data_IF_736381503386
#
_entry.id   IF_736381503386
#
_cell.length_a   1.000
_cell.length_b   1.000
_cell.length_c   1.000
_cell.angle_alpha   90.00
_cell.angle_beta   90.00
_cell.angle_gamma   90.00
#
_symmetry.space_group_name_H-M   'P 1'
#
loop_
_entity.id
_entity.type
_entity.pdbx_description
1 polymer ?
#
# COMPACT_ATOMS: atom_id res chain seq x y z
N UNK A 1 -37.95 25.70 20.97
CA UNK A 1 -36.44 25.84 21.47
C UNK A 1 -35.36 25.69 20.07
N UNK A 2 -34.74 26.43 19.64
CA UNK A 2 -33.99 26.45 18.36
C UNK A 2 -32.90 26.22 18.92
N UNK A 3 -32.19 25.24 18.30
CA UNK A 3 -30.30 24.76 18.33
C UNK A 3 -30.07 24.70 17.27
N UNK A 4 -28.95 25.44 17.14
CA UNK A 4 -27.93 25.82 15.89
C UNK A 4 -27.19 24.81 15.75
N UNK A 5 -27.26 24.47 14.02
CA UNK A 5 -25.99 23.69 13.07
C UNK A 5 -24.66 23.74 14.30
N UNK A 6 -23.74 22.81 14.41
CA UNK A 6 -22.38 22.74 14.20
C UNK A 6 -22.37 21.99 12.71
N UNK A 7 -21.73 22.04 11.62
CA UNK A 7 -21.19 21.41 10.96
C UNK A 7 -19.75 21.93 11.02
N UNK A 8 -19.01 20.41 10.83
CA UNK A 8 -17.55 20.30 10.78
C UNK A 8 -17.10 19.10 10.84
N UNK A 9 -17.43 18.41 9.74
CA UNK A 9 -16.64 17.03 9.31
C UNK A 9 -16.42 17.93 7.44
N UNK A 10 -15.98 18.05 7.00
CA UNK A 10 -15.13 18.98 5.91
C UNK A 10 -13.67 18.48 5.15
N UNK A 11 -13.29 17.70 5.83
CA UNK A 11 -11.24 17.61 5.87
C UNK A 11 -11.20 16.75 5.30
N UNK A 12 -11.63 15.42 4.89
CA UNK A 12 -11.21 14.42 4.43
C UNK A 12 -11.49 13.74 3.35
N UNK A 13 -11.65 14.56 2.04
CA UNK A 13 -12.72 14.38 0.98
C UNK A 13 -11.75 15.10 -0.32
N UNK A 14 -11.20 15.72 -0.07
CA UNK A 14 -10.61 17.03 -0.96
C UNK A 14 -9.58 16.52 -2.39
N UNK A 15 -7.99 15.54 -0.92
CA UNK A 15 -7.40 15.08 -2.06
C UNK A 15 -7.46 13.65 -2.78
N UNK A 16 -8.33 13.18 -3.13
CA UNK A 16 -8.51 12.07 -3.97
C UNK A 16 -9.32 12.45 -5.01
N UNK A 17 -9.92 13.74 -5.29
CA UNK A 17 -10.27 14.51 -6.28
C UNK A 17 -9.47 14.82 -7.14
N UNK A 18 -7.98 15.90 -6.60
CA UNK A 18 -7.13 16.30 -7.58
C UNK A 18 -6.81 15.58 -8.14
N UNK A 19 -5.98 14.51 -7.39
CA UNK A 19 -5.41 13.33 -8.55
C UNK A 19 -5.47 12.80 -9.55
N UNK A 20 -6.93 11.89 -9.32
CA UNK A 20 -7.67 11.64 -10.49
C UNK A 20 -8.14 12.83 -11.51
N UNK A 21 -8.10 14.11 -10.78
CA UNK A 21 -8.13 14.93 -12.03
C UNK A 21 -7.24 15.00 -12.73
N UNK A 22 -5.91 15.30 -12.33
CA UNK A 22 -4.97 15.53 -13.15
C UNK A 22 -4.72 14.27 -14.25
N UNK A 23 -4.77 12.80 -13.77
CA UNK A 23 -4.45 11.97 -14.90
C UNK A 23 -5.68 11.87 -15.99
N UNK A 24 -6.87 12.47 -15.84
CA UNK A 24 -7.88 12.65 -16.94
C UNK A 24 -7.59 14.13 -17.89
N UNK A 25 -6.82 15.11 -17.41
CA UNK A 25 -6.85 16.22 -18.09
C UNK A 25 -5.36 16.41 -18.78
N UNK A 26 -5.54 16.28 -20.09
CA UNK A 26 -4.62 16.52 -21.31
C UNK A 26 -4.04 17.22 -21.42
N UNK A 27 -4.00 19.01 -21.21
CA UNK A 27 -3.68 19.91 -21.28
C UNK A 27 -4.20 21.21 -20.38
N UNK A 28 -2.92 21.67 -19.86
CA UNK A 28 -2.93 22.76 -18.39
C UNK A 28 -2.59 23.79 -19.12
N UNK A 29 -2.85 25.39 -18.50
CA UNK A 29 -3.00 26.37 -18.87
C UNK A 29 -1.56 26.83 -18.27
N UNK A 30 -1.08 27.88 -18.55
CA UNK A 30 0.06 28.29 -17.63
C UNK A 30 -0.22 29.03 -16.53
N UNK A 31 -1.44 29.30 -15.85
CA UNK A 31 -1.54 29.57 -14.57
C UNK A 31 -1.41 28.45 -14.11
N UNK A 32 -2.51 27.21 -14.30
CA UNK A 32 -2.77 26.25 -13.84
C UNK A 32 -0.88 25.43 -13.41
N UNK A 33 -0.16 25.46 -14.33
CA UNK A 33 1.23 25.02 -14.21
C UNK A 33 1.91 25.70 -13.09
N UNK A 34 1.88 26.98 -13.35
CA UNK A 34 2.15 28.16 -11.80
C UNK A 34 1.94 27.47 -10.53
N UNK A 35 0.57 27.72 -10.51
CA UNK A 35 0.27 27.39 -9.52
C UNK A 35 0.43 25.67 -8.77
N UNK A 36 0.67 24.64 -9.91
CA UNK A 36 1.21 23.54 -9.25
C UNK A 36 2.68 23.50 -8.89
N UNK A 37 3.69 24.36 -9.91
CA UNK A 37 4.87 24.42 -9.15
C UNK A 37 5.44 24.95 -8.18
N UNK A 38 4.17 25.70 -7.53
CA UNK A 38 4.35 26.66 -6.37
C UNK A 38 3.87 25.11 -5.16
N UNK A 39 2.74 24.76 -5.52
CA UNK A 39 2.46 23.60 -4.73
C UNK A 39 3.87 22.96 -4.45
N UNK A 40 4.13 22.28 -5.28
CA UNK A 40 5.44 21.34 -5.64
C UNK A 40 6.54 22.07 -4.77
N UNK A 41 7.13 23.26 -4.38
CA UNK A 41 8.21 23.75 -4.46
C UNK A 41 8.40 23.60 -2.80
N UNK A 42 9.53 22.99 -2.78
CA UNK A 42 10.19 22.44 -1.86
C UNK A 42 11.38 23.50 -0.99
N UNK A 43 11.08 24.17 0.17
CA UNK A 43 12.08 25.24 0.72
C UNK A 43 12.94 24.74 1.57
N UNK A 44 14.25 24.67 1.51
CA UNK A 44 15.60 24.15 2.16
C UNK A 44 15.22 24.71 3.58
N UNK A 45 14.54 25.91 3.92
CA UNK A 45 14.70 26.13 5.45
C UNK A 45 13.09 25.66 5.89
N UNK A 46 12.54 25.01 4.89
CA UNK A 46 11.07 24.11 5.68
C UNK A 46 11.18 23.00 5.92
N UNK A 47 11.44 21.97 7.19
CA UNK A 47 11.95 20.55 7.30
C UNK A 47 10.41 19.85 7.18
N UNK A 48 9.88 18.57 6.36
CA UNK A 48 8.62 18.12 6.66
C UNK A 48 8.61 17.19 7.37
N UNK A 49 7.25 16.94 8.34
CA UNK A 49 7.56 15.41 8.93
C UNK A 49 8.17 14.46 8.52
N UNK A 50 8.49 13.36 8.76
CA UNK A 50 9.28 12.09 9.10
C UNK A 50 7.92 11.30 8.66
N UNK A 51 8.05 10.91 7.63
CA UNK A 51 6.82 9.96 7.55
C UNK A 51 6.41 8.40 8.39
N UNK A 52 5.70 8.13 8.88
CA UNK A 52 5.68 6.75 9.90
C UNK A 52 6.33 5.83 9.31
N UNK A 53 7.42 5.00 9.88
CA UNK A 53 7.83 4.20 9.78
C UNK A 53 6.76 2.83 9.88
N UNK A 54 7.03 1.96 8.73
CA UNK A 54 6.13 0.90 9.01
C UNK A 54 6.35 -0.60 8.88
N UNK A 55 8.29 -0.71 8.18
CA UNK A 55 8.70 -2.13 8.29
C UNK A 55 10.04 -1.23 8.31
N UNK A 56 10.91 -2.70 8.90
CA UNK A 56 11.98 -2.80 9.32
C UNK A 56 12.75 -3.94 9.13
N UNK A 57 14.00 -3.94 8.99
CA UNK A 57 14.89 -5.02 9.29
C UNK A 57 16.05 -5.22 10.30
N UNK A 58 16.09 -5.73 11.48
CA UNK A 58 16.56 -5.22 12.50
C UNK A 58 16.11 -4.19 13.02
N UNK A 59 17.29 -3.07 13.02
CA UNK A 59 17.26 -1.72 13.07
C UNK A 59 17.51 -0.47 11.95
N UNK A 60 16.95 -1.25 10.93
CA UNK A 60 17.41 -0.65 8.74
C UNK A 60 15.51 -0.14 9.12
N UNK A 61 15.34 0.95 8.57
CA UNK A 61 13.82 1.16 8.37
C UNK A 61 13.91 1.21 6.94
N UNK A 62 12.97 -0.16 6.24
CA UNK A 62 12.80 -0.13 4.70
C UNK A 62 11.72 0.17 4.22
N UNK A 63 10.83 0.30 4.91
CA UNK A 63 9.53 1.23 4.56
C UNK A 63 9.00 2.14 5.56
N UNK A 64 8.24 3.09 4.77
CA UNK A 64 7.51 4.02 5.52
C UNK A 64 6.15 4.61 5.07
N UNK A 65 5.08 4.35 5.60
CA UNK A 65 3.45 4.72 4.83
C UNK A 65 3.41 5.38 4.05
N UNK A 66 2.92 5.59 2.77
CA UNK A 66 2.55 6.04 1.75
C UNK A 66 3.68 6.15 0.75
N UNK A 67 4.75 5.29 1.00
CA UNK A 67 6.13 5.32 0.06
C UNK A 67 6.01 3.97 -0.65
N UNK A 68 6.73 3.93 -2.39
CA UNK A 68 6.90 2.65 -2.79
C UNK A 68 8.25 2.31 -1.84
N UNK A 69 8.65 1.29 -1.95
CA UNK A 69 10.20 0.55 -2.31
C UNK A 69 9.92 -0.73 -2.92
N UNK A 70 11.09 -0.87 -3.57
CA UNK A 70 11.42 -2.33 -4.29
C UNK A 70 12.44 -2.91 -3.96
N UNK A 71 11.94 -4.22 -3.93
CA UNK A 71 13.19 -5.41 -3.33
C UNK A 71 13.88 -6.08 -5.14
N UNK A 72 15.08 -5.31 -5.22
CA UNK A 72 15.68 -6.07 -6.61
C UNK A 72 16.15 -7.61 -6.07
N UNK A 73 16.60 -8.39 -7.23
CA UNK A 73 17.45 -9.15 -7.07
C UNK A 73 17.66 -10.50 -8.43
N UNK A 74 18.61 -11.56 -8.28
CA UNK A 74 18.62 -11.98 -9.47
C UNK A 74 17.45 -13.17 -9.14
N UNK A 75 17.32 -13.74 -10.41
CA UNK A 75 15.89 -15.11 -10.01
C UNK A 75 16.38 -16.03 -9.01
N UNK A 76 15.70 -16.98 -8.12
CA UNK A 76 16.21 -17.45 -7.28
C UNK A 76 16.63 -16.68 -6.12
N UNK A 77 16.74 -15.97 -6.14
CA UNK A 77 17.54 -15.08 -4.98
C UNK A 77 16.21 -15.18 -3.88
N UNK A 78 15.22 -16.07 -3.78
CA UNK A 78 14.53 -15.84 -2.43
C UNK A 78 13.86 -14.53 -2.09
N UNK A 79 13.75 -13.47 -3.24
CA UNK A 79 12.74 -12.46 -2.97
C UNK A 79 11.22 -13.05 -2.83
N UNK A 80 10.86 -13.75 -3.15
CA UNK A 80 9.27 -14.24 -2.62
C UNK A 80 9.30 -14.57 -1.39
N UNK A 81 10.49 -15.69 -1.16
CA UNK A 81 10.52 -16.04 0.58
C UNK A 81 10.36 -14.58 1.19
N UNK A 82 11.38 -13.62 1.37
CA UNK A 82 11.30 -12.33 1.81
C UNK A 82 10.00 -11.52 1.95
N UNK A 83 9.75 -11.53 1.05
CA UNK A 83 7.89 -10.46 1.12
C UNK A 83 7.04 -11.51 1.71
N UNK A 84 6.84 -12.97 1.92
CA UNK A 84 5.93 -13.31 2.91
C UNK A 84 6.30 -12.95 4.01
N UNK A 85 7.70 -13.10 4.65
CA UNK A 85 8.42 -12.88 6.29
C UNK A 85 7.94 -11.40 6.48
N UNK A 86 7.99 -10.19 4.99
CA UNK A 86 7.33 -9.10 5.89
C UNK A 86 5.69 -8.93 5.96
N UNK A 87 5.16 -9.32 4.82
CA UNK A 87 3.67 -9.95 4.81
C UNK A 87 3.08 -10.39 6.25
N UNK A 88 3.88 -11.08 6.40
CA UNK A 88 3.45 -12.05 7.76
C UNK A 88 3.38 -11.41 9.19
N UNK A 89 4.78 -10.70 9.31
CA UNK A 89 5.50 -9.56 9.97
C UNK A 89 4.29 -8.21 9.98
N UNK A 90 3.30 -7.67 9.32
CA UNK A 90 2.43 -7.07 8.63
C UNK A 90 1.41 -7.24 9.05
N UNK A 91 0.97 -8.14 9.39
CA UNK A 91 -0.59 -8.78 9.31
C UNK A 91 -0.35 -9.00 10.42
N UNK A 92 0.38 -9.35 11.48
CA UNK A 92 1.00 -9.83 12.90
C UNK A 92 0.85 -8.16 13.82
N UNK A 93 2.06 -7.04 13.30
CA UNK A 93 1.96 -5.37 13.72
C UNK A 93 2.95 -6.31 14.36
N UNK A 94 4.12 -7.50 14.03
CA UNK A 94 4.85 -7.71 15.36
C UNK A 94 6.22 -8.59 14.13
N UNK A 95 7.27 -8.70 15.07
CA UNK A 95 8.45 -9.63 14.41
C UNK A 95 8.23 -11.05 13.83
N UNK A 96 8.55 -11.20 12.21
CA UNK A 96 8.74 -12.43 12.04
C UNK A 96 9.67 -12.63 11.04
N UNK A 97 10.70 -13.59 11.95
CA UNK A 97 11.56 -13.83 11.23
C UNK A 97 13.22 -12.39 11.53
N UNK A 98 13.09 -11.71 10.51
CA UNK A 98 14.07 -10.17 10.83
C UNK A 98 13.49 -9.51 10.48
N UNK A 99 11.94 -9.45 10.34
CA UNK A 99 11.39 -8.20 9.73
C UNK A 99 10.09 -8.04 10.96
N UNK A 100 10.57 -6.66 11.55
CA UNK A 100 9.47 -5.97 12.15
C UNK A 100 8.55 -5.14 11.54
N UNK A 101 7.42 -5.13 11.82
CA UNK A 101 6.62 -4.03 11.21
C UNK A 101 5.26 -3.94 11.88
N UNK A 102 5.13 -2.64 11.83
CA UNK A 102 3.96 -1.72 12.54
C UNK A 102 3.18 -1.33 11.73
N UNK A 103 2.24 -1.23 11.42
CA UNK A 103 1.07 -0.65 10.67
C UNK A 103 0.13 0.37 11.23
N UNK A 104 -0.38 1.26 11.10
CA UNK A 104 -1.32 2.31 11.55
C UNK A 104 -2.60 1.62 11.81
N UNK A 105 -3.08 2.09 13.10
CA UNK A 105 -4.64 1.55 12.94
C UNK A 105 -5.88 2.11 12.16
N UNK A 106 -6.37 1.07 11.91
CA UNK A 106 -7.68 1.29 10.50
C UNK A 106 -6.86 1.31 9.50
N UNK A 107 -5.21 1.13 9.61
CA UNK A 107 -4.89 0.40 8.39
C UNK A 107 -4.04 -0.56 8.29
N UNK A 108 -4.81 -1.61 8.26
CA UNK A 108 -4.56 -3.13 8.77
C UNK A 108 -4.43 -4.05 7.45
N UNK A 109 -5.01 -3.43 6.53
CA UNK A 109 -5.73 -4.59 5.17
C UNK A 109 -3.86 -4.35 4.54
N UNK A 110 -3.77 -5.60 4.21
CA UNK A 110 -2.35 -6.38 2.96
C UNK A 110 -3.57 -6.41 1.79
N UNK A 111 -3.08 -5.71 0.35
CA UNK A 111 -3.42 -6.51 -1.05
C UNK A 111 -2.24 -6.56 -1.37
N UNK A 112 -2.10 -7.65 -2.23
CA UNK A 112 -0.94 -8.59 -2.71
C UNK A 112 -1.60 -9.21 -3.97
N UNK A 113 -0.62 -8.58 -5.23
CA UNK A 113 -0.98 -8.54 -6.61
C UNK A 113 0.32 -9.61 -7.12
N UNK A 114 -0.37 -11.21 -7.46
CA UNK A 114 1.12 -11.27 -7.66
C UNK A 114 0.97 -11.33 -9.70
N UNK A 115 2.04 -10.93 -10.45
CA UNK A 115 1.91 -10.96 -11.53
C UNK A 115 2.75 -11.95 -12.95
N UNK A 116 3.11 -12.86 -11.65
CA UNK A 116 4.06 -13.82 -12.20
C UNK A 116 4.21 -14.92 -12.36
N UNK A 117 3.63 -15.35 -11.45
CA UNK A 117 3.66 -16.88 -11.10
C UNK A 117 2.19 -17.28 -11.32
N UNK A 118 1.81 -18.58 -11.29
CA UNK A 118 0.71 -19.75 -11.56
C UNK A 118 -0.23 -19.58 -10.49
N UNK A 119 -1.46 -20.34 -10.31
CA UNK A 119 -2.52 -20.21 -9.89
C UNK A 119 -1.60 -21.34 -8.03
N UNK A 120 -1.19 -22.47 -8.65
CA UNK A 120 -0.56 -22.79 -7.25
C UNK A 120 0.59 -22.79 -6.76
N UNK A 121 1.60 -21.88 -7.93
CA UNK A 121 2.77 -20.80 -6.89
C UNK A 121 2.02 -20.04 -6.02
N UNK A 122 0.97 -18.90 -6.69
CA UNK A 122 -0.05 -17.92 -6.16
C UNK A 122 -0.12 -18.64 -4.22
N UNK A 123 -0.94 -20.31 -4.40
CA UNK A 123 -1.20 -20.69 -3.09
C UNK A 123 -0.42 -21.03 -2.19
N UNK A 124 0.61 -21.51 -2.85
CA UNK A 124 1.85 -21.73 -1.64
C UNK A 124 2.52 -20.40 -1.15
N UNK A 125 2.27 -19.30 -1.64
CA UNK A 125 2.97 -17.94 -1.05
C UNK A 125 1.62 -17.51 0.04
N UNK A 126 0.25 -17.33 -0.34
CA UNK A 126 -0.36 -17.02 0.76
C UNK A 126 -0.55 -18.01 1.50
N UNK A 127 0.04 -19.34 1.48
CA UNK A 127 -0.35 -20.60 2.40
C UNK A 127 1.22 -20.37 3.62
N UNK A 128 2.36 -19.85 3.11
CA UNK A 128 3.12 -19.54 3.93
C UNK A 128 2.81 -18.12 4.34
N UNK A 129 2.50 -17.53 4.12
CA UNK A 129 2.02 -16.20 4.89
C UNK A 129 1.49 -16.49 6.00
N UNK A 130 0.77 -16.92 5.64
CA UNK A 130 -0.08 -17.99 7.23
C UNK A 130 0.11 -18.41 8.00
N UNK A 131 1.01 -19.47 7.77
CA UNK A 131 2.03 -20.33 8.79
C UNK A 131 2.92 -19.51 8.92
N UNK A 132 3.60 -18.13 8.63
CA UNK A 132 4.84 -17.59 9.20
C UNK A 132 3.80 -16.27 10.41
N UNK A 133 3.04 -16.05 10.00
CA UNK A 133 1.40 -15.07 11.00
C UNK A 133 1.30 -15.88 11.82
N UNK A 134 1.03 -17.31 11.98
CA UNK A 134 0.69 -18.22 12.95
C UNK A 134 -1.23 -18.36 12.75
N UNK A 135 -1.69 -17.97 11.39
CA UNK A 135 -3.33 -18.25 10.94
C UNK A 135 -3.71 -19.51 10.53
N UNK A 136 -4.45 -19.33 10.79
CA UNK A 136 -5.47 -20.98 9.89
C UNK A 136 -5.29 -20.96 8.60
N UNK A 137 -5.54 -22.06 8.25
CA UNK A 137 -5.45 -22.23 6.69
C UNK A 137 -7.35 -22.62 6.20
N UNK A 138 -7.67 -23.08 7.37
CA UNK A 138 -9.59 -23.44 7.36
C UNK A 138 -10.40 -22.18 7.27
N UNK A 139 -9.64 -20.91 7.64
CA UNK A 139 -10.50 -20.02 7.26
C UNK A 139 -9.95 -18.75 7.36
N UNK A 140 -10.43 -17.99 6.28
CA UNK A 140 -9.38 -16.97 5.55
C UNK A 140 -9.56 -15.43 6.43
N UNK A 141 -8.46 -14.76 6.81
CA UNK A 141 -8.14 -13.82 7.38
C UNK A 141 -8.44 -12.49 6.61
N UNK A 142 -9.35 -11.75 6.90
CA UNK A 142 -10.01 -10.49 6.45
C UNK A 142 -9.23 -9.66 6.05
N UNK A 143 -7.77 -9.59 6.61
CA UNK A 143 -6.86 -8.26 6.48
C UNK A 143 -6.51 -8.61 5.46
N UNK A 144 -5.99 -9.80 4.65
CA UNK A 144 -5.44 -10.06 3.43
C UNK A 144 -6.29 -10.28 2.38
N UNK A 145 -5.90 -9.66 1.29
CA UNK A 145 -6.04 -10.29 0.00
C UNK A 145 -5.27 -10.46 -1.27
N UNK A 146 -5.39 -11.36 -1.46
CA UNK A 146 -4.12 -12.25 -2.66
C UNK A 146 -5.03 -12.43 -4.27
N UNK A 147 -4.33 -11.94 -5.10
CA UNK A 147 -4.55 -11.74 -6.40
C UNK A 147 -3.26 -12.46 -7.59
N UNK A 148 -3.79 -13.27 -7.69
CA UNK A 148 -2.76 -13.90 -8.69
C UNK A 148 -3.55 -13.23 -9.96
N UNK A 149 -2.81 -12.05 -10.87
CA UNK A 149 -2.84 -11.56 -11.71
C UNK A 149 -2.29 -12.25 -13.20
N UNK A 150 -1.29 -13.18 -13.24
CA UNK A 150 -0.89 -13.48 -14.36
C UNK A 150 -1.29 -13.45 -15.56
N UNK A 151 -2.69 -14.43 -15.18
CA UNK A 151 -3.09 -14.59 -16.91
C UNK A 151 -4.37 -13.32 -17.35
N UNK A 152 -4.41 -11.98 -16.87
CA UNK A 152 -4.08 -10.74 -17.76
C UNK A 152 -3.49 -10.04 -18.38
N UNK A 153 -3.61 -9.20 -18.99
CA UNK A 153 -3.17 -8.56 -19.60
C UNK A 153 -2.61 -7.42 -18.66
N UNK A 154 -1.57 -6.62 -19.36
CA UNK A 154 -1.15 -5.83 -18.33
C UNK A 154 -1.44 -4.24 -18.25
N UNK A 155 -2.14 -4.18 -19.13
CA UNK A 155 -3.50 -2.78 -19.05
C UNK A 155 -4.90 -3.32 -17.97
N UNK A 156 -5.02 -4.73 -18.01
CA UNK A 156 -6.06 -5.06 -17.16
C UNK A 156 -5.11 -5.18 -15.81
N UNK A 157 -4.10 -5.87 -15.53
CA UNK A 157 -3.66 -5.45 -14.30
C UNK A 157 -3.55 -4.66 -13.86
N UNK A 158 -3.02 -3.49 -14.45
CA UNK A 158 -3.41 -1.70 -14.19
C UNK A 158 -4.53 -1.78 -13.44
N UNK A 159 -5.48 -1.34 -14.62
CA UNK A 159 -7.00 -1.17 -14.01
C UNK A 159 -7.65 -1.98 -12.78
N UNK A 160 -7.09 -3.27 -12.11
CA UNK A 160 -7.59 -3.95 -11.37
C UNK A 160 -7.06 -3.52 -9.93
N UNK A 161 -5.78 -2.80 -10.02
CA UNK A 161 -5.14 -2.87 -8.89
C UNK A 161 -5.38 -1.21 -8.77
N UNK A 162 -5.60 -0.49 -9.62
CA UNK A 162 -6.09 1.20 -9.32
C UNK A 162 -7.18 0.84 -8.46
N UNK A 163 -8.58 -0.60 -9.46
CA UNK A 163 -9.96 -0.60 -8.55
C UNK A 163 -9.44 -0.53 -7.43
N UNK A 164 -8.78 -2.22 -6.91
CA UNK A 164 -8.59 -2.61 -5.78
C UNK A 164 -8.06 -1.30 -4.70
N UNK A 165 -7.49 -0.41 -4.69
CA UNK A 165 -7.09 0.74 -3.83
C UNK A 165 -7.86 1.92 -3.91
N UNK A 166 -9.11 1.93 -4.68
CA UNK A 166 -10.01 3.28 -4.51
C UNK A 166 -11.45 2.54 -3.58
N UNK A 167 -11.49 0.91 -3.84
CA UNK A 167 -12.39 0.03 -3.07
C UNK A 167 -12.14 -0.18 -2.23
N UNK A 168 -11.34 -0.78 -1.52
CA UNK A 168 -10.67 -1.27 -0.21
C UNK A 168 -9.75 -0.18 0.19
N UNK A 169 -10.97 0.03 1.62
CA UNK A 169 -10.58 1.01 2.89
C UNK A 169 -9.70 0.29 3.78
N UNK A 170 -9.21 0.97 4.56
CA UNK A 170 -8.06 0.94 5.80
C UNK A 170 -6.45 0.01 5.07
N UNK A 171 -5.97 0.16 3.59
CA UNK A 171 -5.14 -0.46 3.32
C UNK A 171 -3.71 0.21 3.95
N UNK A 172 -2.94 -0.58 4.47
CA UNK A 172 -1.75 -0.31 5.15
C UNK A 172 -0.54 -0.65 4.36
N UNK A 173 -0.82 -1.77 3.50
CA UNK A 173 0.24 -2.32 2.40
C UNK A 173 -0.12 -2.97 1.42
N UNK A 174 0.57 -2.26 0.11
CA UNK A 174 0.18 -3.08 -1.21
C UNK A 174 1.61 -4.09 -1.32
N UNK A 175 1.40 -5.11 -2.25
CA UNK A 175 2.74 -5.87 -2.76
C UNK A 175 2.52 -6.60 -4.04
#
# INVERSE_FOLDING_TARGET
MIRRKNSNDKECSVESSLEVGMLSKSTFNDQELDNYLRQGEIKACEKPPVPPQILWVGDCTIATFGNFSASTGKAKSKKTFNITAMVAAAVNNSTVLKYRASLPDGKRKILYFDTEQSRFHCHNVIERIYRLAGLSLTKEDKRIKFYGLREFTPTLRIALIDYALRTFEGVGLVI
#
